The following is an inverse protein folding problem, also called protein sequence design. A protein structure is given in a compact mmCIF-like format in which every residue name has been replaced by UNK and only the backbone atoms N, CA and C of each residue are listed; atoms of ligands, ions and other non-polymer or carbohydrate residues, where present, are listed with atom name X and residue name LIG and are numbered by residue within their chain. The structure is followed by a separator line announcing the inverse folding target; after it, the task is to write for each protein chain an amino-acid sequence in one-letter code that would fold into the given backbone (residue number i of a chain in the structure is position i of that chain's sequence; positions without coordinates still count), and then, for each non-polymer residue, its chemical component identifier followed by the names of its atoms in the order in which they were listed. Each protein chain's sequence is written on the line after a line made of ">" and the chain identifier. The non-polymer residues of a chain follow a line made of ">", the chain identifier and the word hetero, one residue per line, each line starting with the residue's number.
data_IF_564338245742
#
_entry.id   IF_564338245742
#
_cell.length_a   1.000
_cell.length_b   1.000
_cell.length_c   1.000
_cell.angle_alpha   90.00
_cell.angle_beta   90.00
_cell.angle_gamma   90.00
#
_symmetry.space_group_name_H-M   'P 1'
#
loop_
_entity.id
_entity.type
_entity.pdbx_description
1 polymer ?
#
# COMPACT_ATOMS: atom_id res chain seq x y z
N UNK A 1 35.65 -6.48 1.01
CA UNK A 1 33.93 -6.46 -0.17
C UNK A 1 34.36 -6.12 -0.90
N UNK A 2 33.90 -6.60 -2.22
CA UNK A 2 33.40 -6.35 -3.28
C UNK A 2 32.66 -5.20 -3.36
N UNK A 3 33.53 -3.84 -3.60
CA UNK A 3 33.46 -2.42 -3.95
C UNK A 3 32.12 -2.31 -4.66
N UNK A 4 31.98 -3.15 -6.07
CA UNK A 4 30.85 -2.88 -7.15
C UNK A 4 29.85 -4.30 -7.17
N UNK A 5 28.93 -3.88 -7.12
CA UNK A 5 28.07 -5.13 -7.22
C UNK A 5 26.67 -5.03 -8.70
N UNK A 6 26.88 -6.26 -9.94
CA UNK A 6 25.36 -5.79 -10.34
C UNK A 6 24.37 -6.32 -10.52
N UNK A 7 23.24 -5.46 -10.40
CA UNK A 7 22.01 -6.07 -10.09
C UNK A 7 21.22 -6.03 -11.34
N UNK A 8 20.50 -7.22 -11.49
CA UNK A 8 19.92 -7.42 -12.29
C UNK A 8 19.16 -8.41 -11.99
N UNK A 9 17.63 -8.99 -12.44
CA UNK A 9 16.40 -9.86 -11.99
C UNK A 9 17.18 -11.05 -12.62
N UNK A 10 17.13 -12.38 -11.67
CA UNK A 10 17.59 -13.58 -11.62
C UNK A 10 16.43 -14.06 -11.64
N UNK A 11 16.59 -15.92 -11.86
CA UNK A 11 15.45 -16.45 -11.65
C UNK A 11 14.37 -16.04 -10.75
N UNK A 12 15.39 -16.50 -9.33
CA UNK A 12 14.44 -16.20 -8.40
C UNK A 12 13.45 -14.88 -8.66
N UNK A 13 13.87 -14.01 -8.28
CA UNK A 13 13.25 -12.28 -8.13
C UNK A 13 12.70 -12.24 -9.43
N UNK A 14 12.44 -13.01 -10.81
CA UNK A 14 12.12 -12.55 -11.84
C UNK A 14 10.34 -14.11 -12.01
N UNK A 15 10.57 -14.87 -10.77
CA UNK A 15 9.63 -15.48 -11.01
C UNK A 15 8.58 -15.72 -9.26
N UNK A 16 8.38 -13.90 -9.05
CA UNK A 16 7.97 -13.61 -7.86
C UNK A 16 8.57 -13.40 -6.61
N UNK A 17 10.03 -13.24 -6.77
CA UNK A 17 10.68 -13.09 -6.07
C UNK A 17 11.28 -11.71 -5.39
N UNK A 18 11.31 -10.84 -4.55
CA UNK A 18 11.59 -9.28 -4.72
C UNK A 18 12.54 -8.77 -5.70
N UNK A 19 12.10 -7.61 -5.96
CA UNK A 19 13.05 -6.96 -6.86
C UNK A 19 14.82 -6.38 -6.53
N UNK A 20 15.63 -7.27 -7.03
CA UNK A 20 16.53 -6.93 -6.84
C UNK A 20 17.01 -5.35 -6.33
N UNK A 21 16.63 -4.73 -7.48
CA UNK A 21 16.77 -3.03 -7.93
C UNK A 21 15.54 -2.20 -6.35
N UNK A 22 14.31 -2.75 -6.38
CA UNK A 22 14.10 -2.32 -4.64
C UNK A 22 14.50 -2.66 -3.88
N UNK A 23 15.35 -3.67 -3.93
CA UNK A 23 15.98 -4.13 -2.31
C UNK A 23 17.10 -2.60 -2.29
N UNK A 24 17.81 -3.08 -3.38
CA UNK A 24 19.20 -1.86 -3.47
C UNK A 24 18.71 -0.56 -2.92
N UNK A 25 17.63 0.23 -4.06
CA UNK A 25 16.81 1.40 -3.59
C UNK A 25 16.61 1.90 -2.23
N UNK A 26 15.74 0.66 -2.03
CA UNK A 26 15.62 1.24 -0.65
C UNK A 26 16.34 1.01 0.77
N UNK A 27 17.73 -0.02 0.60
CA UNK A 27 18.86 -0.07 1.56
C UNK A 27 19.79 1.40 1.04
N UNK A 28 19.54 2.10 -0.10
CA UNK A 28 19.98 3.44 0.15
C UNK A 28 19.68 4.35 0.93
N UNK A 29 18.21 4.41 0.65
CA UNK A 29 17.41 5.18 1.09
C UNK A 29 17.02 5.01 2.46
N UNK A 30 17.05 4.18 3.45
CA UNK A 30 16.85 4.04 4.45
C UNK A 30 17.71 5.16 5.69
N UNK A 31 17.28 6.42 6.14
CA UNK A 31 17.94 7.02 7.15
C UNK A 31 18.72 7.40 6.26
N UNK A 32 19.12 7.97 5.00
CA UNK A 32 20.28 8.92 4.12
C UNK A 32 19.65 10.32 3.92
N UNK A 33 20.88 10.57 3.23
CA UNK A 33 20.07 12.10 3.15
C UNK A 33 20.82 11.67 1.29
N UNK A 34 19.67 11.59 0.80
CA UNK A 34 19.99 10.97 -0.91
C UNK A 34 19.63 12.01 -1.88
N UNK A 35 20.36 11.51 -2.53
CA UNK A 35 20.04 12.68 -3.87
C UNK A 35 20.25 11.69 -4.97
N UNK A 36 19.35 12.06 -6.27
CA UNK A 36 18.13 11.26 -6.89
C UNK A 36 18.12 12.11 -8.54
N UNK A 37 17.97 11.29 -9.19
CA UNK A 37 18.42 12.19 -10.60
C UNK A 37 17.95 10.71 -11.58
N UNK A 38 16.51 11.18 -12.55
CA UNK A 38 15.68 9.92 -13.23
C UNK A 38 14.81 11.03 -13.84
N UNK A 39 14.28 10.52 -15.33
CA UNK A 39 13.49 11.50 -16.39
C UNK A 39 11.89 10.70 -16.26
N UNK A 40 12.10 9.39 -15.79
CA UNK A 40 10.75 8.51 -15.75
C UNK A 40 9.92 7.73 -14.47
N UNK A 41 9.58 8.76 -13.49
CA UNK A 41 9.22 8.36 -12.66
C UNK A 41 7.82 7.97 -12.09
N UNK A 42 7.27 6.95 -11.50
CA UNK A 42 5.98 6.46 -11.03
C UNK A 42 6.02 7.12 -9.58
N UNK A 43 4.94 7.49 -9.43
CA UNK A 43 4.43 8.62 -8.54
C UNK A 43 4.40 7.78 -6.93
N UNK A 44 3.44 6.85 -7.42
CA UNK A 44 3.61 5.87 -6.42
C UNK A 44 4.77 4.65 -5.51
N UNK A 45 5.81 4.56 -6.42
CA UNK A 45 6.86 3.98 -5.98
C UNK A 45 7.91 5.23 -5.58
N UNK A 46 7.93 6.07 -6.04
CA UNK A 46 8.78 7.51 -5.70
C UNK A 46 8.34 7.47 -4.15
N UNK A 47 7.09 8.51 -3.98
CA UNK A 47 6.47 8.38 -2.92
C UNK A 47 7.13 7.28 -1.89
N UNK A 48 6.76 6.19 -2.18
CA UNK A 48 7.01 5.04 -1.21
C UNK A 48 8.56 4.99 -1.00
N UNK A 49 9.70 5.46 -1.98
CA UNK A 49 10.78 5.24 -1.50
C UNK A 49 11.37 6.46 -0.51
N UNK A 50 11.04 7.81 -0.82
CA UNK A 50 11.53 9.03 -0.78
C UNK A 50 10.82 9.11 0.88
N UNK A 51 9.55 8.49 1.54
CA UNK A 51 9.33 8.29 2.61
C UNK A 51 10.51 7.42 3.80
N UNK A 52 11.01 6.88 3.11
CA UNK A 52 12.28 6.38 3.83
C UNK A 52 13.60 7.22 4.10
N UNK A 53 14.23 7.82 3.51
CA UNK A 53 14.98 9.25 3.57
C UNK A 53 14.74 9.91 4.75
N UNK A 54 15.68 10.34 5.24
CA UNK A 54 15.92 11.76 5.84
C UNK A 54 15.54 13.09 5.50
N UNK A 55 16.72 12.68 4.43
CA UNK A 55 16.28 14.02 3.17
C UNK A 55 16.39 13.49 2.12
N UNK A 56 15.85 14.05 0.89
CA UNK A 56 16.20 13.82 -0.55
C UNK A 56 15.71 15.02 -1.12
N UNK A 57 17.07 14.81 -2.65
CA UNK A 57 17.02 16.17 -3.29
C UNK A 57 16.84 15.54 -4.75
N UNK A 58 15.86 15.88 -5.81
CA UNK A 58 15.56 15.23 -6.91
C UNK A 58 15.65 16.16 -8.55
N UNK A 59 17.06 15.87 -9.39
CA UNK A 59 16.60 16.21 -10.68
C UNK A 59 16.43 15.44 -11.29
N UNK A 60 15.22 15.79 -12.40
CA UNK A 60 14.34 15.28 -13.20
C UNK A 60 13.50 16.25 -14.10
N UNK A 61 13.75 15.73 -15.15
CA UNK A 61 12.74 16.32 -16.48
C UNK A 61 11.39 16.32 -16.11
N UNK A 62 10.81 17.24 -15.53
CA UNK A 62 9.38 17.67 -15.32
C UNK A 62 8.60 17.48 -16.46
N UNK A 63 8.76 18.20 -17.47
CA UNK A 63 8.05 17.43 -18.38
C UNK A 63 7.85 16.07 -19.39
N UNK A 64 9.08 15.44 -19.48
CA UNK A 64 9.06 14.08 -19.27
C UNK A 64 8.11 13.21 -18.16
N UNK A 65 7.98 13.85 -17.27
CA UNK A 65 7.71 12.92 -15.72
C UNK A 65 6.30 12.72 -16.01
N UNK A 66 6.09 14.23 -16.55
CA UNK A 66 4.38 14.60 -16.84
C UNK A 66 3.86 14.05 -17.73
N UNK A 67 4.35 14.34 -19.15
CA UNK A 67 4.14 13.76 -20.50
C UNK A 67 3.93 12.25 -20.56
N UNK A 68 4.67 11.73 -19.79
CA UNK A 68 4.69 9.95 -19.79
C UNK A 68 3.60 9.71 -18.88
N UNK A 69 3.16 10.08 -18.69
CA UNK A 69 1.75 9.95 -17.19
C UNK A 69 0.24 10.32 -17.76
N UNK A 70 -0.50 9.64 -17.14
CA UNK A 70 -2.02 9.62 -17.97
C UNK A 70 -2.94 11.15 -16.98
N UNK A 71 -3.58 11.73 -17.39
CA UNK A 71 -3.96 12.56 -16.68
C UNK A 71 -4.43 12.44 -15.26
N UNK A 72 -4.97 11.37 -14.64
CA UNK A 72 -4.98 11.68 -13.27
C UNK A 72 -3.71 11.34 -12.43
N UNK A 73 -2.78 10.90 -12.93
CA UNK A 73 -1.33 10.22 -12.77
C UNK A 73 -0.75 11.98 -12.46
N UNK A 74 -0.41 12.83 -13.92
CA UNK A 74 -0.35 14.24 -14.27
C UNK A 74 -0.81 15.23 -12.90
N UNK A 75 -2.18 14.85 -12.44
CA UNK A 75 -2.53 15.96 -11.46
C UNK A 75 -2.16 15.58 -9.95
N UNK A 76 -1.18 14.34 -9.90
CA UNK A 76 -0.80 13.70 -8.57
C UNK A 76 0.45 13.96 -8.47
N UNK A 77 1.12 13.79 -9.67
CA UNK A 77 2.68 14.61 -9.78
C UNK A 77 2.68 16.00 -9.75
N UNK A 78 2.02 16.58 -10.45
CA UNK A 78 1.84 18.24 -9.98
C UNK A 78 1.70 18.66 -8.65
N UNK A 79 0.97 18.21 -8.28
CA UNK A 79 0.59 18.07 -6.36
C UNK A 79 1.73 17.61 -5.87
N UNK A 80 2.72 16.88 -5.96
CA UNK A 80 3.59 16.21 -5.05
C UNK A 80 5.02 17.19 -5.61
N UNK A 81 4.91 17.75 -6.96
CA UNK A 81 6.09 18.86 -6.91
C UNK A 81 5.38 20.07 -6.23
N UNK A 82 4.56 20.69 -6.05
CA UNK A 82 4.37 21.71 -5.13
C UNK A 82 4.18 21.76 -3.71
N UNK A 83 3.94 20.28 -3.62
CA UNK A 83 4.20 20.10 -1.99
C UNK A 83 6.11 19.91 -1.47
N UNK A 84 7.14 20.14 -2.52
CA UNK A 84 8.10 19.76 -2.58
C UNK A 84 8.95 20.51 -3.51
N UNK A 85 8.42 21.48 -3.83
CA UNK A 85 9.27 22.51 -4.23
C UNK A 85 11.01 23.04 -4.29
N UNK A 86 11.26 22.80 -2.96
CA UNK A 86 12.38 22.96 -2.58
C UNK A 86 13.25 21.52 -3.07
N UNK A 87 12.70 20.67 -2.80
CA UNK A 87 13.99 19.32 -3.00
C UNK A 87 13.48 18.80 -4.51
N UNK A 88 12.56 19.18 -5.41
CA UNK A 88 12.88 18.64 -7.16
C UNK A 88 13.20 20.16 -7.76
N UNK A 89 14.24 19.55 -9.01
CA UNK A 89 14.63 20.71 -9.86
C UNK A 89 14.18 20.42 -10.88
N UNK A 90 13.81 20.80 -11.87
CA UNK A 90 13.98 20.82 -13.70
C UNK A 90 15.10 21.06 -14.30
N UNK A 91 15.52 20.03 -14.83
CA UNK A 91 17.05 19.52 -15.45
C UNK A 91 16.12 19.30 -16.85
N UNK A 92 16.35 20.12 -18.06
CA UNK A 92 15.82 19.46 -19.30
C UNK A 92 16.77 18.47 -19.88
N UNK A 93 15.73 17.31 -20.67
CA UNK A 93 16.54 16.34 -21.50
C UNK A 93 17.62 15.76 -20.15
N UNK A 94 17.51 15.41 -19.10
CA UNK A 94 18.50 15.00 -17.88
C UNK A 94 18.00 12.79 -18.15
N UNK A 95 18.68 11.86 -18.80
CA UNK A 95 18.05 10.52 -19.05
C UNK A 95 18.96 9.85 -17.69
N UNK A 96 19.64 10.58 -17.18
CA UNK A 96 20.40 9.30 -16.45
C UNK A 96 19.57 8.68 -14.80
N UNK A 97 19.96 7.74 -14.28
CA UNK A 97 18.84 7.20 -13.80
C UNK A 97 19.67 6.72 -12.66
N UNK A 98 20.11 8.05 -11.49
CA UNK A 98 21.30 7.59 -10.33
C UNK A 98 20.62 7.49 -9.11
N UNK A 99 20.93 6.82 -7.84
CA UNK A 99 20.38 6.98 -6.42
C UNK A 99 21.91 7.26 -5.84
N UNK A 100 22.12 8.27 -5.07
CA UNK A 100 23.32 8.18 -4.32
C UNK A 100 23.44 9.09 -2.30
N UNK A 101 23.78 8.02 -1.98
CA UNK A 101 23.80 8.42 -0.73
C UNK A 101 25.02 9.10 -0.25
N UNK A 102 25.71 8.85 1.31
CA UNK A 102 26.86 8.89 1.59
C UNK A 102 27.95 8.33 1.14
N UNK A 103 27.20 6.96 1.46
CA UNK A 103 28.10 5.39 1.66
C UNK A 103 28.24 4.56 0.22
N UNK A 104 27.34 4.82 -0.88
CA UNK A 104 26.95 4.29 -1.58
C UNK A 104 26.45 5.26 -2.69
N UNK A 105 26.01 4.36 -3.95
CA UNK A 105 25.54 4.84 -5.39
C UNK A 105 24.81 3.56 -5.63
N UNK A 106 23.63 3.68 -6.71
CA UNK A 106 22.96 3.26 -7.56
C UNK A 106 23.04 3.65 -8.85
N UNK A 107 23.63 2.89 -9.95
CA UNK A 107 23.33 3.72 -11.53
C UNK A 107 23.07 2.58 -12.18
N UNK A 108 21.95 3.30 -13.19
CA UNK A 108 21.82 1.98 -14.37
C UNK A 108 20.42 2.57 -15.11
N UNK A 109 20.32 1.30 -15.92
CA UNK A 109 19.44 1.49 -17.12
C UNK A 109 17.74 2.35 -16.35
N UNK A 110 17.39 1.50 -15.03
CA UNK A 110 16.13 1.14 -14.65
C UNK A 110 15.52 2.73 -14.24
N UNK A 111 14.57 2.85 -14.88
CA UNK A 111 13.53 4.06 -14.62
C UNK A 111 13.19 3.64 -13.27
N UNK A 112 12.66 4.73 -12.55
CA UNK A 112 12.05 4.66 -11.18
C UNK A 112 10.60 4.71 -11.22
N UNK A 113 10.11 3.31 -12.33
CA UNK A 113 8.58 3.10 -12.18
C UNK A 113 8.64 1.33 -11.79
N UNK A 114 6.82 1.15 -11.71
CA UNK A 114 6.69 0.10 -11.79
C UNK A 114 7.52 -0.69 -12.66
N UNK A 115 7.26 -0.89 -13.59
CA UNK A 115 7.66 -1.75 -14.48
C UNK A 115 9.10 -1.47 -14.96
N UNK A 116 9.96 -0.36 -14.47
CA UNK A 116 11.67 -0.43 -14.63
C UNK A 116 11.74 -1.30 -13.48
N UNK A 117 11.53 -0.91 -12.19
CA UNK A 117 11.76 -2.06 -11.64
C UNK A 117 11.11 -3.62 -10.91
N UNK A 118 10.43 -3.99 -11.95
CA UNK A 118 9.93 -5.39 -11.21
C UNK A 118 9.52 -5.94 -12.91
N UNK A 119 9.19 -5.84 -13.61
CA UNK A 119 8.90 -6.13 -15.27
C UNK A 119 10.05 -6.32 -16.38
N UNK A 120 10.72 -5.13 -16.61
CA UNK A 120 11.66 -4.96 -17.26
C UNK A 120 12.80 -5.98 -17.20
N UNK A 121 13.18 -6.27 -18.86
CA UNK A 121 15.67 -6.43 -18.42
C UNK A 121 16.13 -5.62 -18.10
N UNK A 122 16.38 -4.75 -17.03
CA UNK A 122 17.26 -4.00 -16.67
C UNK A 122 18.30 -4.35 -16.19
N UNK A 123 19.60 -3.62 -16.29
CA UNK A 123 20.99 -3.83 -15.37
C UNK A 123 21.22 -2.82 -14.65
N UNK A 124 22.09 -2.84 -13.35
CA UNK A 124 22.08 -1.91 -12.30
C UNK A 124 23.71 -2.36 -11.79
N UNK A 125 24.32 -1.15 -11.37
CA UNK A 125 25.68 -1.18 -10.51
C UNK A 125 25.41 -0.63 -9.23
N UNK A 126 25.66 -1.19 -8.04
CA UNK A 126 25.72 -0.68 -6.99
C UNK A 126 27.27 -0.79 -6.41
N UNK A 127 27.67 0.78 -6.45
CA UNK A 127 28.86 1.30 -5.70
C UNK A 127 28.55 1.69 -4.25
N UNK A 128 29.76 0.84 -3.84
CA UNK A 128 30.00 1.06 -2.65
C UNK A 128 31.92 2.05 -2.10
N UNK A 129 32.42 1.95 -3.59
CA UNK A 129 33.20 2.38 -3.27
C UNK A 129 33.49 3.70 -2.90
N UNK A 130 34.35 4.54 -2.05
CA UNK A 130 34.22 5.79 -1.49
C UNK A 130 34.58 7.03 -2.73
N UNK A 131 35.63 6.81 -3.63
CA UNK A 131 36.27 7.82 -4.60
C UNK A 131 35.25 8.04 -5.74
N UNK A 132 34.23 7.25 -5.94
CA UNK A 132 33.22 6.86 -7.06
C UNK A 132 31.79 7.29 -6.23
N UNK A 133 31.76 7.02 -5.12
CA UNK A 133 30.48 7.85 -4.55
C UNK A 133 30.50 9.18 -4.19
N UNK A 134 31.84 9.21 -4.32
CA UNK A 134 32.20 11.10 -3.87
C UNK A 134 32.09 11.82 -5.02
N UNK A 135 32.75 11.17 -6.29
CA UNK A 135 32.08 11.71 -7.42
C UNK A 135 30.90 11.58 -8.03
N UNK A 136 29.80 10.73 -7.85
CA UNK A 136 28.84 10.78 -8.20
C UNK A 136 28.16 11.85 -7.02
N UNK A 137 28.39 12.14 -6.10
CA UNK A 137 27.75 13.00 -5.34
C UNK A 137 28.40 14.84 -6.10
N UNK A 138 29.40 14.88 -6.08
CA UNK A 138 30.02 16.19 -6.72
C UNK A 138 29.38 15.93 -8.26
N UNK A 139 29.46 15.15 -8.93
CA UNK A 139 28.34 15.37 -10.27
C UNK A 139 27.78 15.68 -9.85
N UNK A 140 26.17 14.91 -8.97
CA UNK A 140 25.04 15.37 -8.57
C UNK A 140 24.80 17.00 -8.02
N UNK A 141 25.93 17.64 -7.31
CA UNK A 141 25.88 18.58 -7.19
C UNK A 141 25.86 20.32 -8.27
N UNK A 142 27.01 19.77 -8.78
CA UNK A 142 26.94 19.87 -10.25
C UNK A 142 25.88 20.08 -11.21
N UNK A 143 24.99 19.01 -11.47
CA UNK A 143 23.55 19.08 -11.91
C UNK A 143 22.74 20.07 -11.32
N UNK A 144 22.78 20.14 -9.87
CA UNK A 144 21.64 20.96 -9.06
C UNK A 144 21.68 22.15 -9.19
N UNK A 145 23.14 22.62 -9.43
CA UNK A 145 23.63 24.22 -9.35
C UNK A 145 23.35 24.61 -10.80
N UNK A 146 23.71 23.83 -11.56
CA UNK A 146 22.54 23.97 -12.64
C UNK A 146 21.16 23.78 -13.25
N UNK A 147 20.38 23.14 -12.67
CA UNK A 147 18.88 23.36 -12.71
C UNK A 147 18.54 24.39 -11.90
N UNK A 148 17.22 24.35 -12.01
CA UNK A 148 16.44 25.40 -11.60
C UNK A 148 14.97 24.75 -11.20
N UNK A 149 14.38 25.15 -9.71
CA UNK A 149 13.78 24.90 -8.90
C UNK A 149 12.35 25.01 -9.77
N UNK A 150 11.51 24.24 -9.88
CA UNK A 150 10.00 24.33 -10.79
C UNK A 150 9.48 25.53 -10.09
N UNK A 151 9.46 26.54 -11.61
CA UNK A 151 8.47 27.26 -11.69
C UNK A 151 7.23 27.23 -11.79
N UNK A 152 6.08 27.60 -10.47
CA UNK A 152 4.98 27.33 -10.28
C UNK A 152 3.83 27.64 -11.84
N UNK A 153 4.19 28.64 -12.23
CA UNK A 153 3.35 29.75 -13.42
C UNK A 153 3.45 28.74 -14.35
N UNK A 154 4.89 28.46 -15.08
CA UNK A 154 5.40 27.45 -16.14
C UNK A 154 4.73 26.30 -16.08
N UNK A 155 4.60 25.47 -14.87
CA UNK A 155 4.06 23.94 -14.92
C UNK A 155 2.58 24.24 -14.53
N UNK A 156 1.70 24.99 -14.41
CA UNK A 156 0.53 25.62 -14.82
C UNK A 156 -0.06 25.42 -15.98
N UNK A 157 0.96 26.33 -17.18
CA UNK A 157 1.05 26.61 -18.37
C UNK A 157 1.15 25.22 -19.24
N UNK A 158 1.86 24.53 -18.65
CA UNK A 158 2.39 23.25 -19.36
C UNK A 158 1.28 22.18 -19.21
N UNK A 159 1.08 21.99 -17.61
CA UNK A 159 -0.27 21.40 -17.33
C UNK A 159 -1.50 22.02 -18.04
N UNK A 160 -1.61 23.20 -19.10
CA UNK A 160 -2.62 23.50 -19.61
C UNK A 160 -2.57 23.27 -21.25
N UNK A 161 -1.37 23.23 -21.67
CA UNK A 161 -0.74 23.04 -22.97
C UNK A 161 -0.60 21.54 -23.51
N UNK A 162 -0.68 20.43 -22.45
CA UNK A 162 -0.66 19.26 -23.04
C UNK A 162 -1.95 18.53 -22.59
N UNK A 163 -3.16 19.56 -21.88
CA UNK A 163 -4.46 18.95 -22.11
C UNK A 163 -5.27 19.51 -23.39
N UNK A 164 -4.96 20.58 -23.94
CA UNK A 164 -5.31 21.10 -25.59
C UNK A 164 -4.88 19.91 -26.01
N UNK A 165 -3.48 19.18 -26.25
CA UNK A 165 -3.28 17.98 -26.95
C UNK A 165 -3.60 16.54 -26.86
N UNK A 166 -4.87 16.62 -27.84
CA UNK A 166 -5.67 15.05 -27.45
C UNK A 166 -4.67 14.02 -27.25
N UNK A 167 -4.69 13.04 -26.18
CA UNK A 167 -4.53 11.62 -25.65
C UNK A 167 -4.43 11.11 -27.19
N UNK A 168 -3.17 10.71 -27.61
CA UNK A 168 -2.96 9.23 -28.12
C UNK A 168 -3.81 8.15 -27.29
N UNK A 169 -5.12 7.81 -27.58
CA UNK A 169 -6.18 6.50 -27.05
C UNK A 169 -4.74 5.29 -26.95
N UNK A 170 -4.72 4.46 -26.00
CA UNK A 170 -3.66 3.75 -26.26
C UNK A 170 -4.98 2.60 -25.80
N UNK A 171 -6.18 2.88 -26.62
CA UNK A 171 -6.81 1.37 -26.05
C UNK A 171 -6.72 0.58 -27.46
N UNK A 172 -5.91 1.22 -28.68
CA UNK A 172 -6.07 -0.05 -29.60
C UNK A 172 -5.16 -1.27 -29.31
N UNK A 173 -5.99 -2.38 -29.64
CA UNK A 173 -5.14 -3.74 -28.99
C UNK A 173 -3.82 -3.79 -30.26
N UNK A 174 -2.31 -3.45 -29.34
CA UNK A 174 -1.34 -3.72 -30.18
C UNK A 174 -1.36 -5.09 -30.39
N UNK A 175 -1.19 -5.49 -31.56
CA UNK A 175 -1.07 -6.59 -31.93
C UNK A 175 0.25 -6.42 -31.57
N UNK A 176 1.48 -7.48 -30.45
CA UNK A 176 2.39 -7.89 -30.15
C UNK A 176 3.18 -9.01 -30.97
N UNK A 177 4.15 -8.40 -31.49
CA UNK A 177 4.80 -9.64 -32.05
C UNK A 177 5.38 -10.35 -31.02
N UNK A 178 5.45 -11.54 -31.35
CA UNK A 178 5.96 -12.92 -30.74
C UNK A 178 8.09 -12.80 -29.87
N UNK A 179 7.32 -12.91 -28.36
CA UNK A 179 9.26 -13.10 -28.16
C UNK A 179 8.94 -14.60 -27.48
N UNK A 180 9.69 -14.95 -27.16
CA UNK A 180 10.46 -16.43 -26.38
C UNK A 180 10.76 -15.99 -24.73
N UNK A 181 11.05 -14.85 -24.80
CA UNK A 181 11.21 -14.42 -23.60
C UNK A 181 10.41 -14.71 -22.00
N UNK A 182 10.80 -15.52 -20.78
CA UNK A 182 9.69 -15.06 -20.04
C UNK A 182 9.63 -13.70 -19.70
N UNK A 183 8.10 -12.77 -19.04
CA UNK A 183 8.16 -11.80 -18.72
C UNK A 183 8.17 -12.19 -17.26
N UNK A 184 9.43 -11.10 -16.48
CA UNK A 184 9.76 -10.81 -15.34
C UNK A 184 8.58 -10.46 -14.46
N UNK A 185 8.17 -10.72 -13.38
CA UNK A 185 7.39 -10.70 -12.60
C UNK A 185 7.95 -10.67 -10.97
N UNK A 186 8.48 -9.48 -10.24
CA UNK A 186 9.45 -9.36 -9.38
C UNK A 186 8.24 -8.38 -8.36
N UNK A 187 8.36 -8.66 -7.43
CA UNK A 187 7.61 -7.94 -5.85
C UNK A 187 8.64 -6.88 -5.78
N UNK A 188 7.97 -5.76 -4.97
CA UNK A 188 8.32 -4.48 -4.00
C UNK A 188 9.02 -5.34 -2.80
N UNK A 189 10.40 -5.03 -2.34
CA UNK A 189 10.14 -5.53 -0.94
C UNK A 189 9.09 -4.89 0.23
N UNK A 190 9.10 -5.27 1.37
CA UNK A 190 7.62 -4.82 1.90
C UNK A 190 8.69 -3.87 3.13
N UNK A 191 8.62 -2.15 2.67
CA UNK A 191 9.57 -1.65 3.49
C UNK A 191 8.63 -0.90 5.03
N UNK A 192 7.62 -1.45 5.19
CA UNK A 192 6.87 -0.91 6.13
C UNK A 192 6.20 0.63 5.71
N UNK A 193 5.00 0.97 5.62
CA UNK A 193 4.60 2.19 5.49
C UNK A 193 5.11 2.98 6.91
N UNK A 194 6.08 4.19 6.46
CA UNK A 194 6.48 4.88 7.95
C UNK A 194 5.50 5.18 8.53
N UNK A 195 5.10 4.67 9.55
CA UNK A 195 4.24 5.41 10.70
C UNK A 195 4.03 6.56 11.16
N UNK A 196 4.45 7.23 11.07
CA UNK A 196 4.79 8.51 11.04
C UNK A 196 3.86 9.64 9.88
N UNK A 197 3.92 8.93 9.31
CA UNK A 197 3.08 10.23 8.41
C UNK A 197 1.76 9.73 8.28
N UNK A 198 1.23 8.18 8.31
CA UNK A 198 -0.07 7.67 8.33
C UNK A 198 -0.68 8.48 9.92
N UNK A 199 0.17 8.85 10.61
CA UNK A 199 -0.11 9.10 12.13
C UNK A 199 -0.32 10.37 12.16
N UNK A 200 0.40 11.36 11.44
CA UNK A 200 0.13 12.63 11.28
C UNK A 200 -0.79 13.41 10.91
N UNK A 201 -2.37 12.41 9.78
CA UNK A 201 -3.36 12.86 9.22
C UNK A 201 -4.61 12.57 9.85
N UNK A 202 -4.65 11.49 11.66
CA UNK A 202 -5.92 11.48 12.14
C UNK A 202 -5.14 11.02 13.39
N UNK A 203 -4.00 11.73 14.15
CA UNK A 203 -3.55 11.46 15.50
C UNK A 203 -4.86 10.75 16.55
N UNK A 204 -6.19 11.87 16.10
CA UNK A 204 -7.54 11.43 17.05
C UNK A 204 -8.02 9.97 16.97
N UNK A 205 -7.91 9.67 15.35
CA UNK A 205 -8.40 7.94 15.19
C UNK A 205 -7.48 7.15 15.56
N UNK A 206 -5.95 7.45 15.87
CA UNK A 206 -4.77 6.58 16.37
C UNK A 206 -4.98 5.94 17.41
N UNK A 207 -5.22 7.69 18.64
CA UNK A 207 -5.69 7.62 20.57
C UNK A 207 -6.63 6.63 19.94
N UNK A 208 -8.04 7.14 19.38
CA UNK A 208 -9.23 6.00 19.51
C UNK A 208 -9.09 4.44 18.93
N UNK A 209 -8.36 4.32 18.23
CA UNK A 209 -7.95 3.03 18.13
C UNK A 209 -7.11 2.13 19.05
N UNK A 210 -5.93 2.53 19.67
CA UNK A 210 -4.82 2.44 20.66
C UNK A 210 -6.06 2.15 21.74
N UNK A 211 -6.93 3.12 22.30
CA UNK A 211 -7.57 2.34 23.54
C UNK A 211 -9.00 1.99 23.23
N UNK A 212 -9.16 2.02 21.87
CA UNK A 212 -10.02 0.47 21.59
C UNK A 212 -9.92 -1.14 21.82
N UNK A 213 -8.10 -0.78 21.54
CA UNK A 213 -7.52 -2.18 21.78
C UNK A 213 -7.75 -2.63 23.21
N UNK A 214 -6.94 -1.41 23.81
CA UNK A 214 -6.85 -1.57 25.34
C UNK A 214 -7.86 -2.42 25.71
N UNK A 215 -9.07 -1.75 25.48
CA UNK A 215 -10.40 -2.20 26.31
C UNK A 215 -10.60 -3.78 25.50
N UNK A 216 -10.56 -3.57 24.33
CA UNK A 216 -10.90 -5.21 23.56
C UNK A 216 -9.97 -6.50 24.26
N UNK A 217 -8.78 -6.77 24.24
CA UNK A 217 -8.09 -7.35 24.76
C UNK A 217 -7.17 -7.09 25.48
N UNK A 218 -5.83 -8.21 26.64
CA UNK A 218 -5.01 -7.54 26.78
C UNK A 218 -3.88 -8.81 26.20
N UNK A 219 -4.56 -9.65 25.39
CA UNK A 219 -3.48 -10.31 24.09
C UNK A 219 -3.05 -9.79 23.22
N UNK A 220 -2.22 -9.70 22.80
CA UNK A 220 -1.75 -9.11 21.55
C UNK A 220 -1.71 -10.04 20.31
N UNK A 221 -1.25 -11.45 20.38
CA UNK A 221 -1.79 -12.75 19.66
C UNK A 221 -3.17 -12.51 19.09
N UNK A 222 -4.01 -12.30 20.00
CA UNK A 222 -5.27 -12.83 19.96
C UNK A 222 -5.23 -11.21 18.78
N UNK A 223 -4.81 -10.00 18.92
CA UNK A 223 -5.43 -8.56 18.23
C UNK A 223 -4.83 -8.87 16.48
N UNK A 224 -3.74 -9.80 17.20
CA UNK A 224 -3.09 -10.04 15.89
C UNK A 224 -3.75 -10.94 14.81
N UNK A 225 -4.19 -12.16 15.25
CA UNK A 225 -4.72 -12.89 14.76
C UNK A 225 -6.44 -12.20 14.15
N UNK A 226 -6.79 -11.23 14.68
CA UNK A 226 -7.96 -10.59 14.52
C UNK A 226 -8.05 -9.78 13.40
N UNK A 227 -6.46 -9.11 13.12
CA UNK A 227 -6.25 -8.64 12.34
C UNK A 227 -5.64 -9.21 10.55
N UNK A 228 -5.27 -10.64 11.32
CA UNK A 228 -5.18 -11.66 9.96
C UNK A 228 -6.04 -12.13 9.16
N UNK A 229 -7.00 -12.27 10.06
CA UNK A 229 -8.28 -12.54 9.54
C UNK A 229 -9.36 -11.91 8.90
N UNK A 230 -9.62 -10.20 9.50
CA UNK A 230 -9.73 -9.45 8.49
C UNK A 230 -8.83 -9.59 6.76
N UNK A 231 -7.34 -9.05 7.01
CA UNK A 231 -6.46 -9.18 5.92
C UNK A 231 -7.09 -10.68 5.21
N UNK A 232 -7.09 -11.57 5.76
CA UNK A 232 -7.49 -12.44 4.38
C UNK A 232 -9.20 -11.85 4.05
N UNK A 233 -10.03 -11.70 4.64
CA UNK A 233 -10.75 -10.74 4.14
C UNK A 233 -11.00 -9.68 2.37
N UNK A 234 -10.08 -8.94 3.33
CA UNK A 234 -9.31 -8.10 2.03
C UNK A 234 -8.75 -8.84 1.30
N UNK A 235 -8.20 -9.78 0.91
CA UNK A 235 -7.35 -10.21 0.34
C UNK A 235 -8.17 -10.80 -0.56
N UNK A 236 -9.29 -12.06 -0.61
CA UNK A 236 -10.31 -12.53 -1.29
C UNK A 236 -11.23 -11.25 -1.74
N UNK A 237 -11.90 -10.60 -1.12
CA UNK A 237 -12.52 -9.20 -1.77
C UNK A 237 -11.80 -8.06 -2.60
N UNK A 238 -10.92 -7.99 -2.70
CA UNK A 238 -10.32 -7.43 -3.11
C UNK A 238 -10.37 -5.60 -3.11
N UNK A 239 -11.15 -5.26 -1.79
CA UNK A 239 -11.73 -4.07 -1.43
C UNK A 239 -10.51 -3.33 -0.85
N UNK A 240 -10.68 -1.68 -1.65
CA UNK A 240 -9.60 -0.88 -0.97
C UNK A 240 -10.35 0.04 -0.04
N UNK A 241 -9.30 0.91 0.85
CA UNK A 241 -9.83 1.64 1.75
C UNK A 241 -10.98 2.45 0.95
N UNK A 242 -10.81 2.93 -0.07
CA UNK A 242 -11.45 3.64 -0.52
C UNK A 242 -13.23 3.27 -1.07
N UNK A 243 -12.54 2.22 -1.30
CA UNK A 243 -14.08 1.53 -1.76
C UNK A 243 -15.42 2.12 -0.85
N UNK A 244 -16.27 2.21 -1.51
CA UNK A 244 -17.58 2.70 -1.13
C UNK A 244 -18.91 2.32 -0.09
N UNK A 245 -18.40 0.88 -0.20
CA UNK A 245 -19.43 -0.30 0.23
C UNK A 245 -17.97 -0.72 1.60
N UNK A 246 -16.83 -0.76 1.47
CA UNK A 246 -16.28 -1.07 2.54
C UNK A 246 -16.49 0.33 4.04
N UNK A 247 -16.94 -0.33 5.00
CA UNK A 247 -16.65 0.52 6.23
C UNK A 247 -16.37 0.06 7.65
N UNK A 248 -14.94 0.23 8.07
CA UNK A 248 -14.05 -0.50 9.66
C UNK A 248 -14.14 0.74 10.28
N UNK A 249 -14.91 0.63 11.35
CA UNK A 249 -14.79 1.77 12.26
C UNK A 249 -14.25 1.74 13.85
N UNK A 250 -14.41 2.57 14.80
CA UNK A 250 -13.98 2.65 15.95
C UNK A 250 -15.14 2.95 17.09
N UNK A 251 -16.17 2.49 16.98
CA UNK A 251 -17.54 2.50 17.47
C UNK A 251 -16.77 3.36 19.48
N UNK A 252 -18.13 3.64 19.99
CA UNK A 252 -17.64 4.15 21.47
C UNK A 252 -17.75 2.77 22.49
N UNK A 253 -18.37 1.81 21.60
CA UNK A 253 -18.47 0.35 21.93
C UNK A 253 -17.32 -0.44 22.41
N UNK A 254 -15.97 0.27 21.44
CA UNK A 254 -14.67 -0.59 21.87
C UNK A 254 -14.55 -1.64 21.48
N UNK A 255 -15.60 -1.56 20.43
CA UNK A 255 -15.58 -2.95 19.30
C UNK A 255 -14.62 -2.35 18.06
N UNK A 256 -14.18 -3.14 17.13
CA UNK A 256 -13.22 -2.48 15.37
C UNK A 256 -14.16 -3.54 14.91
N UNK A 257 -15.58 -3.43 14.31
CA UNK A 257 -16.30 -3.88 13.35
C UNK A 257 -16.06 -3.70 12.05
N UNK A 258 -16.17 -4.63 10.81
CA UNK A 258 -16.32 -4.70 9.95
C UNK A 258 -17.54 -4.50 9.00
N UNK A 259 -17.80 -3.57 7.87
CA UNK A 259 -19.20 -3.45 8.09
C UNK A 259 -18.80 -3.71 5.99
N UNK A 260 -19.96 -4.48 5.44
CA UNK A 260 -19.25 -4.12 3.70
C UNK A 260 -21.31 -3.86 3.26
N UNK A 261 -21.86 -3.01 2.80
CA UNK A 261 -22.75 -2.17 2.77
C UNK A 261 -23.58 -2.05 3.57
N UNK A 262 -24.04 -3.08 4.01
CA UNK A 262 -24.98 -2.33 5.08
C UNK A 262 -25.44 -3.48 6.47
N UNK A 263 -24.56 -4.61 6.71
CA UNK A 263 -24.32 -5.35 7.59
C UNK A 263 -22.74 -5.70 8.12
N UNK A 264 -22.95 -5.68 9.15
CA UNK A 264 -21.16 -6.40 9.96
C UNK A 264 -21.05 -7.39 8.91
N UNK A 265 -19.73 -8.14 9.08
CA UNK A 265 -19.44 -9.15 8.40
C UNK A 265 -18.30 -9.94 8.83
N UNK A 266 -17.50 -9.20 10.36
CA UNK A 266 -16.11 -9.55 10.68
C UNK A 266 -16.66 -8.40 12.44
N UNK A 267 -16.54 -9.24 13.60
CA UNK A 267 -16.44 -7.92 14.65
C UNK A 267 -15.96 -8.73 16.00
N UNK A 268 -14.85 -8.37 16.41
CA UNK A 268 -14.14 -8.95 17.90
C UNK A 268 -15.09 -8.19 19.17
N UNK A 269 -15.34 -8.60 19.87
CA UNK A 269 -15.96 -9.22 21.06
C UNK A 269 -14.71 -8.84 22.56
N UNK A 270 -14.88 -8.14 23.32
CA UNK A 270 -14.05 -8.01 24.42
C UNK A 270 -13.99 -9.28 25.63
N UNK A 271 -14.75 -10.29 25.21
CA UNK A 271 -14.81 -11.40 25.62
C UNK A 271 -13.90 -12.41 25.16
N UNK A 272 -13.08 -12.42 23.78
CA UNK A 272 -12.68 -12.99 23.50
C UNK A 272 -13.39 -13.79 22.43
N UNK A 273 -14.53 -13.23 21.89
CA UNK A 273 -15.36 -13.87 21.09
C UNK A 273 -15.49 -13.33 19.73
N UNK A 274 -15.91 -13.58 18.68
CA UNK A 274 -15.56 -13.28 17.42
C UNK A 274 -17.21 -13.61 16.69
N UNK A 275 -17.47 -12.34 16.25
CA UNK A 275 -19.06 -12.38 15.52
C UNK A 275 -18.39 -12.66 14.03
N UNK A 276 -19.27 -13.33 13.38
CA UNK A 276 -19.20 -13.70 11.62
C UNK A 276 -20.66 -13.57 11.23
N UNK A 277 -20.75 -12.95 9.82
CA UNK A 277 -21.49 -13.09 9.20
C UNK A 277 -21.45 -14.77 8.29
N UNK A 278 -22.96 -15.40 8.58
CA UNK A 278 -23.12 -16.64 8.18
C UNK A 278 -23.86 -16.95 7.19
N UNK A 279 -24.31 -17.77 6.25
CA UNK A 279 -25.88 -17.78 5.38
C UNK A 279 -26.42 -18.76 6.03
N UNK A 280 -27.57 -18.45 5.79
CA UNK A 280 -28.44 -19.24 6.41
C UNK A 280 -28.49 -21.02 6.56
N UNK A 281 -27.92 -21.19 5.96
CA UNK A 281 -27.43 -22.90 5.84
C UNK A 281 -26.21 -23.19 6.39
N UNK A 282 -25.71 -22.04 7.05
CA UNK A 282 -25.13 -22.10 7.55
C UNK A 282 -25.37 -22.63 9.81
N UNK A 283 -25.65 -24.38 9.69
CA UNK A 283 -26.38 -24.85 11.04
C UNK A 283 -26.43 -25.71 11.17
N UNK A 284 -26.31 -26.33 12.16
CA UNK A 284 -26.14 -27.78 12.56
C UNK A 284 -26.01 -28.53 14.00
N UNK A 285 -25.77 -29.67 14.00
CA UNK A 285 -25.31 -30.52 15.20
C UNK A 285 -23.40 -30.16 15.96
N UNK A 286 -23.13 -29.04 15.30
CA UNK A 286 -21.24 -29.54 15.01
C UNK A 286 -21.39 -28.00 15.71
N UNK A 287 -22.41 -27.18 16.30
CA UNK A 287 -22.76 -25.48 17.16
C UNK A 287 -21.53 -25.76 17.87
N UNK A 288 -21.57 -26.68 18.93
CA UNK A 288 -20.30 -26.99 19.77
C UNK A 288 -19.34 -27.30 19.92
N UNK A 289 -19.02 -27.72 18.93
CA UNK A 289 -17.50 -28.05 17.91
C UNK A 289 -16.83 -27.17 17.71
N UNK A 290 -17.65 -25.87 16.52
CA UNK A 290 -17.36 -25.03 15.92
C UNK A 290 -16.99 -24.23 17.10
N UNK A 291 -17.46 -23.83 18.55
CA UNK A 291 -17.16 -23.42 19.32
C UNK A 291 -18.33 -22.07 19.08
N UNK A 292 -19.47 -22.17 18.51
CA UNK A 292 -20.75 -20.86 18.63
C UNK A 292 -21.09 -20.84 19.77
N UNK A 293 -21.21 -19.46 20.40
CA UNK A 293 -21.53 -18.94 21.88
C UNK A 293 -22.83 -18.59 21.45
N UNK A 294 -23.24 -17.77 20.57
CA UNK A 294 -24.75 -17.22 20.43
C UNK A 294 -24.53 -17.40 18.73
N UNK A 295 -26.34 -16.82 18.67
CA UNK A 295 -26.54 -16.96 17.25
C UNK A 295 -27.99 -15.83 17.56
N UNK A 296 -27.60 -14.61 16.62
CA UNK A 296 -28.79 -13.29 16.57
C UNK A 296 -29.39 -13.40 16.02
N UNK A 297 -30.98 -13.93 16.29
CA UNK A 297 -31.99 -13.85 15.78
C UNK A 297 -32.43 -12.81 15.06
N UNK A 298 -32.21 -11.29 15.74
CA UNK A 298 -32.37 -10.16 15.26
C UNK A 298 -31.92 -9.92 14.26
N UNK A 299 -30.97 -10.03 13.14
CA UNK A 299 -30.21 -9.01 12.62
C UNK A 299 -30.34 -9.49 11.03
N UNK A 300 -30.44 -9.02 10.40
CA UNK A 300 -30.08 -9.08 8.82
C UNK A 300 -31.59 -9.62 8.12
N UNK A 301 -32.45 -8.89 7.94
CA UNK A 301 -33.63 -8.82 7.76
C UNK A 301 -33.80 -8.01 6.49
N UNK A 302 -34.63 -8.25 5.37
CA UNK A 302 -34.62 -7.76 3.95
C UNK A 302 -36.38 -7.51 4.22
N UNK A 303 -37.11 -7.19 3.87
CA UNK A 303 -38.59 -7.20 3.96
C UNK A 303 -39.53 -8.40 4.71
N UNK A 304 -38.70 -8.23 6.05
CA UNK A 304 -39.01 -9.43 7.22
C UNK A 304 -38.80 -10.58 6.60
N UNK A 305 -37.78 -10.87 5.57
CA UNK A 305 -37.37 -12.30 5.64
C UNK A 305 -35.62 -11.96 6.05
N UNK A 306 -35.41 -13.10 6.65
CA UNK A 306 -34.01 -13.07 7.23
C UNK A 306 -32.98 -13.86 5.81
N UNK A 307 -32.03 -13.19 5.61
CA UNK A 307 -31.01 -13.11 4.83
C UNK A 307 -29.76 -14.17 4.89
N UNK A 308 -29.20 -13.55 6.13
CA UNK A 308 -27.98 -14.25 6.85
C UNK A 308 -28.63 -14.16 8.48
N UNK A 309 -27.46 -14.64 9.02
CA UNK A 309 -26.87 -15.44 10.54
C UNK A 309 -25.91 -14.10 10.90
N UNK A 310 -26.03 -13.93 12.40
CA UNK A 310 -25.28 -13.02 13.07
C UNK A 310 -24.57 -13.89 13.73
N UNK A 311 -23.94 -14.55 14.16
CA UNK A 311 -23.21 -16.05 14.93
C UNK A 311 -21.84 -15.43 16.19
N UNK A 312 -21.68 -15.51 16.54
CA UNK A 312 -21.00 -15.44 17.89
C UNK A 312 -20.12 -16.67 18.32
N UNK A 313 -18.73 -16.99 18.03
CA UNK A 313 -17.71 -18.00 18.07
C UNK A 313 -16.63 -17.60 19.35
N UNK A 314 -16.75 -18.66 20.16
CA UNK A 314 -15.75 -18.35 21.16
C UNK A 314 -14.16 -18.56 21.29
N UNK A 315 -13.10 -17.48 21.01
CA UNK A 315 -12.13 -17.80 20.57
C UNK A 315 -10.84 -17.06 21.58
N UNK A 316 -11.21 -17.21 22.78
CA UNK A 316 -10.33 -16.74 23.80
C UNK A 316 -8.61 -16.91 23.41
N UNK A 317 -8.71 -18.31 23.00
CA UNK A 317 -7.21 -18.67 23.03
C UNK A 317 -6.04 -18.45 21.87
N UNK A 318 -6.83 -18.07 21.05
CA UNK A 318 -6.73 -17.55 19.72
C UNK A 318 -7.65 -17.90 18.74
N UNK A 319 -7.59 -16.62 17.43
CA UNK A 319 -8.93 -16.99 16.59
C UNK A 319 -7.99 -17.79 15.06
N UNK A 320 -8.81 -19.00 15.19
CA UNK A 320 -8.67 -20.24 14.19
C UNK A 320 -9.67 -21.14 14.19
N UNK A 321 -10.01 -20.91 12.66
CA UNK A 321 -11.01 -21.09 12.18
C UNK A 321 -11.07 -22.37 11.17
N UNK A 322 -12.05 -23.43 11.24
CA UNK A 322 -12.07 -24.17 10.25
C UNK A 322 -12.15 -24.04 8.61
N UNK A 323 -11.47 -24.37 7.70
CA UNK A 323 -12.00 -24.27 6.49
C UNK A 323 -12.95 -24.39 5.98
N UNK A 324 -14.11 -25.24 6.93
CA UNK A 324 -15.89 -25.45 5.92
C UNK A 324 -16.33 -24.16 6.82
N UNK A 325 -15.60 -23.32 8.22
CA UNK A 325 -16.29 -22.38 8.59
C UNK A 325 -15.61 -20.99 7.72
N UNK A 326 -14.47 -21.12 7.03
CA UNK A 326 -14.07 -19.96 6.43
C UNK A 326 -14.91 -19.87 5.22
N UNK A 327 -14.89 -21.00 4.68
CA UNK A 327 -15.85 -21.16 3.09
C UNK A 327 -17.25 -20.39 3.49
N UNK A 328 -18.23 -21.07 4.44
CA UNK A 328 -19.47 -20.69 4.64
C UNK A 328 -19.15 -18.52 4.99
N UNK A 329 -18.09 -18.51 5.88
CA UNK A 329 -18.24 -16.96 5.73
C UNK A 329 -17.98 -15.95 4.55
N UNK A 330 -16.82 -16.27 3.84
CA UNK A 330 -16.04 -16.11 2.47
C UNK A 330 -17.91 -15.69 1.67
N UNK A 331 -18.82 -16.85 1.48
CA UNK A 331 -19.52 -16.90 0.65
C UNK A 331 -20.61 -15.86 1.03
N UNK A 332 -20.95 -15.50 2.62
CA UNK A 332 -22.34 -14.76 2.93
C UNK A 332 -21.18 -13.20 2.31
N UNK A 333 -19.98 -13.25 3.02
CA UNK A 333 -19.04 -11.91 2.67
C UNK A 333 -19.21 -11.51 1.35
N UNK A 334 -19.09 -12.44 0.29
CA UNK A 334 -19.24 -12.16 -1.08
C UNK A 334 -20.55 -11.97 -1.66
N UNK A 335 -22.23 -12.34 -0.86
CA UNK A 335 -22.72 -12.18 -1.22
C UNK A 335 -23.53 -10.85 -0.83
N UNK A 336 -23.10 -10.05 0.58
CA UNK A 336 -22.75 -9.14 0.54
C UNK A 336 -22.83 -7.97 -0.08
N UNK A 337 -21.39 -8.40 -0.46
CA UNK A 337 -21.03 -7.25 -1.67
C UNK A 337 -21.27 -7.48 -2.79
N UNK A 338 -22.19 -8.40 -3.34
CA UNK A 338 -22.64 -8.24 -4.99
C UNK A 338 -23.89 -7.65 -4.42
N UNK A 339 -24.45 -7.13 -3.11
CA UNK A 339 -26.10 -6.72 -2.84
C UNK A 339 -26.13 -4.90 -2.92
N UNK A 340 -25.17 -4.92 -3.29
CA UNK A 340 -24.55 -2.94 -2.82
C UNK A 340 -23.48 -2.66 -3.67
N UNK A 341 -23.81 -1.10 -3.77
CA UNK A 341 -22.28 -0.36 -4.27
C UNK A 341 -22.12 0.93 -3.38
N UNK A 342 -22.48 1.04 -2.22
CA UNK A 342 -22.04 1.41 -1.41
C UNK A 342 -22.96 1.50 0.05
N UNK A 343 -21.87 1.44 1.10
CA UNK A 343 -22.51 1.78 2.38
C UNK A 343 -23.12 3.16 3.04
N UNK A 344 -24.16 2.83 4.05
CA UNK A 344 -24.80 3.80 4.24
C UNK A 344 -24.02 4.34 5.41
N UNK A 345 -23.31 3.90 5.95
CA UNK A 345 -22.21 3.72 7.27
C UNK A 345 -20.87 4.60 6.84
N UNK A 346 -20.70 4.45 5.19
CA UNK A 346 -19.23 5.31 4.46
C UNK A 346 -18.73 6.35 5.57
N UNK A 347 -19.28 7.52 6.01
CA UNK A 347 -19.16 8.86 6.74
C UNK A 347 -18.29 8.31 8.47
N UNK A 348 -18.65 6.89 8.49
CA UNK A 348 -17.52 6.31 9.89
C UNK A 348 -16.99 5.06 9.44
N UNK A 349 -16.39 5.36 8.54
CA UNK A 349 -15.29 4.37 8.05
C UNK A 349 -13.95 5.29 8.48
N UNK A 350 -12.44 4.63 9.33
CA UNK A 350 -11.93 4.90 9.78
C UNK A 350 -10.22 4.43 9.01
N UNK A 351 -9.79 4.79 8.34
CA UNK A 351 -9.04 4.33 7.45
C UNK A 351 -7.60 3.86 7.97
N UNK A 352 -7.21 4.63 9.18
CA UNK A 352 -6.34 4.25 10.02
C UNK A 352 -6.85 2.40 10.05
N UNK A 353 -8.13 2.02 10.47
CA UNK A 353 -8.34 0.71 10.88
C UNK A 353 -7.99 -0.29 9.63
N UNK A 354 -7.89 0.19 7.93
CA UNK A 354 -7.66 -0.56 6.72
C UNK A 354 -6.32 -0.63 6.72
N UNK A 355 -5.51 0.62 7.38
CA UNK A 355 -4.26 0.35 7.43
C UNK A 355 -3.26 -0.22 8.18
N UNK A 356 -3.66 -0.53 9.73
CA UNK A 356 -3.55 -1.77 10.48
C UNK A 356 -3.91 -2.98 9.91
N UNK A 357 -4.91 -3.42 8.96
CA UNK A 357 -5.13 -4.84 8.37
C UNK A 357 -3.95 -5.14 7.03
N UNK A 358 -4.09 -4.24 6.32
CA UNK A 358 -3.36 -4.63 5.57
C UNK A 358 -1.53 -4.48 5.33
N UNK A 359 -1.30 -3.44 6.46
CA UNK A 359 0.05 -3.27 6.24
C UNK A 359 0.25 -3.84 8.28
N UNK A 360 1.47 -4.73 7.70
CA UNK A 360 2.02 -5.11 8.86
C UNK A 360 3.00 -4.58 9.74
N UNK A 361 3.87 -3.61 9.21
CA UNK A 361 4.78 -2.90 9.96
C UNK A 361 4.26 -1.77 10.88
N UNK A 362 3.03 -1.21 10.15
CA UNK A 362 1.95 -0.19 10.81
C UNK A 362 1.52 -0.89 12.14
N UNK A 363 0.54 -2.12 11.65
CA UNK A 363 0.33 -3.04 12.99
C UNK A 363 1.29 -3.46 13.61
N UNK A 364 2.65 -3.72 13.51
CA UNK A 364 3.19 -4.16 14.72
C UNK A 364 4.13 -2.41 15.61
N UNK A 365 3.92 -2.04 15.21
CA UNK A 365 4.35 -0.48 15.62
C UNK A 365 2.91 0.12 16.70
N UNK A 366 1.54 -0.17 15.95
CA UNK A 366 0.61 0.14 16.95
C UNK A 366 0.43 -1.22 18.17
N UNK A 367 0.56 -2.31 17.74
CA UNK A 367 0.25 -2.94 18.77
C UNK A 367 1.50 -3.03 19.82
N UNK A 368 2.81 -2.71 19.60
CA UNK A 368 3.78 -2.53 20.37
C UNK A 368 3.71 -1.46 21.21
N UNK A 369 2.90 -0.13 20.67
CA UNK A 369 2.16 0.94 21.61
C UNK A 369 1.09 0.69 22.48
N UNK A 370 0.67 -0.45 22.46
CA UNK A 370 -0.66 -1.56 22.88
C UNK A 370 -0.51 -1.68 24.02
N UNK A 371 0.37 -2.89 23.99
CA UNK A 371 1.06 -3.75 24.59
C UNK A 371 2.51 -3.43 25.14
N UNK A 372 3.34 -2.48 25.15
CA UNK A 372 4.42 -2.01 25.68
C UNK A 372 4.22 -1.87 27.05
#
# INVERSE_FOLDING_TARGET
>A
MNEYKLIYHDKESSTGGISPFDKAITEIMKNGDVSIVCPYIGIGYFDRITKLANSWRLVTDVEEWISFNNMEARQNIKNFILNNLSTIHHYKDIHAKVVVSDDNAFIGSSNFTNKGIKERVEMAVLIEEKEQVVELQKWFCDLWDESEVVNIQDLEWYMASIRSSSSHDMNAPKTLLPSKAAPIKARLLDIGSNIQDTIKSDQDSYKRLIECIKKLTLDRKWMNDYFDLAKEMIDFTGLTSDDPRLVMSIPKSSEIPITINQRYVLNPKYNGRIGLIMPLNYGGSEYDKDGVVQIHDGYFFRNKIREARWIEFERKNGIEFSERIKDYWKQAVLTELKKGNKSGFKKFHEPIVYEVIVNLSYRNGLLDKVFS
#
